data_IF_798812160250
#
_entry.id   IF_798812160250
#
_cell.length_a   1.000
_cell.length_b   1.000
_cell.length_c   1.000
_cell.angle_alpha   90.00
_cell.angle_beta   90.00
_cell.angle_gamma   90.00
#
_symmetry.space_group_name_H-M   'P 1'
#
loop_
_entity.id
_entity.type
_entity.pdbx_description
1 polymer ?
#
# COMPACT_ATOMS: atom_id res chain seq x y z
N UNK A 1 -23.19 10.76 19.41
CA UNK A 1 -24.10 11.44 18.29
C UNK A 1 -23.21 11.77 16.92
N UNK A 2 -23.14 11.27 15.32
CA UNK A 2 -22.24 11.45 14.85
C UNK A 2 -22.54 13.13 14.47
N UNK A 3 -21.27 13.20 14.14
CA UNK A 3 -21.24 14.61 13.44
C UNK A 3 -21.84 14.52 12.17
N UNK A 4 -23.08 15.38 12.01
CA UNK A 4 -23.41 15.59 10.17
C UNK A 4 -22.72 16.47 9.69
N UNK A 5 -22.16 15.25 8.69
CA UNK A 5 -21.52 16.25 7.49
C UNK A 5 -21.74 16.52 6.62
N UNK A 6 -22.49 16.76 6.04
CA UNK A 6 -23.52 16.81 4.70
C UNK A 6 -25.19 17.42 5.01
N UNK A 7 -25.19 18.43 4.15
CA UNK A 7 -26.12 19.58 4.78
C UNK A 7 -26.49 19.74 3.19
N UNK A 8 -28.10 19.84 2.73
CA UNK A 8 -28.63 20.03 1.49
C UNK A 8 -29.67 21.28 1.79
N UNK A 9 -29.64 22.36 0.73
CA UNK A 9 -31.21 22.71 0.92
C UNK A 9 -31.76 23.52 -0.37
N UNK A 10 -33.08 23.46 -0.90
CA UNK A 10 -33.31 24.24 -2.04
C UNK A 10 -33.39 25.84 -2.39
N UNK A 11 -32.91 26.25 -3.16
CA UNK A 11 -33.18 27.80 -3.58
C UNK A 11 -33.95 28.14 -3.94
N UNK A 12 -35.15 27.39 -4.11
CA UNK A 12 -36.44 27.54 -3.98
C UNK A 12 -37.47 27.93 -3.19
N UNK A 13 -36.76 27.80 -2.08
CA UNK A 13 -37.70 27.48 -0.44
C UNK A 13 -36.49 28.77 0.37
N UNK A 14 -35.14 29.06 0.08
CA UNK A 14 -34.41 29.77 0.55
C UNK A 14 -34.02 30.85 -0.44
N UNK A 15 -34.13 32.20 0.23
CA UNK A 15 -33.63 33.54 -0.83
C UNK A 15 -31.96 33.88 -0.23
N UNK A 16 -31.55 33.45 1.64
CA UNK A 16 -30.16 33.90 1.75
C UNK A 16 -29.73 32.51 1.64
N UNK A 17 -28.88 33.21 0.43
CA UNK A 17 -27.45 31.69 0.12
C UNK A 17 -26.31 32.67 0.66
N UNK A 18 -25.53 31.79 1.50
CA UNK A 18 -24.04 32.47 1.96
C UNK A 18 -23.03 32.87 0.28
N UNK A 19 -23.05 34.23 0.41
CA UNK A 19 -22.57 34.84 -1.20
C UNK A 19 -21.07 34.09 -0.74
N UNK A 20 -20.98 33.75 -2.35
CA UNK A 20 -19.30 33.25 -3.13
C UNK A 20 -18.33 34.64 -2.28
N UNK A 21 -18.52 35.99 -2.38
CA UNK A 21 -17.65 37.03 -1.38
C UNK A 21 -17.91 37.36 -0.38
N UNK A 22 -18.61 36.47 0.65
CA UNK A 22 -18.59 36.56 2.48
C UNK A 22 -16.90 35.94 2.36
N UNK A 23 -16.69 36.87 3.69
CA UNK A 23 -15.84 36.23 4.46
C UNK A 23 -16.01 35.01 5.05
N UNK A 24 -15.17 33.68 5.32
CA UNK A 24 -15.14 32.28 6.16
C UNK A 24 -16.69 32.72 7.41
N UNK A 25 -15.90 33.53 8.20
CA UNK A 25 -17.20 33.81 9.57
C UNK A 25 -18.28 34.59 9.41
N UNK A 26 -18.63 35.18 8.36
CA UNK A 26 -20.28 35.53 7.77
C UNK A 26 -20.67 34.45 7.12
N UNK A 27 -20.01 33.38 6.10
CA UNK A 27 -20.23 32.09 5.58
C UNK A 27 -21.09 31.26 6.49
N UNK A 28 -20.22 31.24 7.61
CA UNK A 28 -20.42 30.12 8.65
C UNK A 28 -21.92 30.85 9.35
N UNK A 29 -21.72 32.22 10.08
CA UNK A 29 -23.10 32.32 10.21
C UNK A 29 -24.24 32.58 9.53
N UNK A 30 -23.97 32.65 8.41
CA UNK A 30 -25.30 32.54 7.53
C UNK A 30 -25.75 31.09 7.03
N UNK A 31 -24.71 30.27 7.20
CA UNK A 31 -24.85 28.71 7.06
C UNK A 31 -25.71 28.42 7.96
N UNK A 32 -25.79 29.30 9.44
CA UNK A 32 -26.10 28.45 10.76
C UNK A 32 -27.38 28.51 10.74
N UNK A 33 -27.98 29.96 10.93
CA UNK A 33 -29.37 30.96 10.62
C UNK A 33 -30.29 30.34 9.23
N UNK A 34 -29.73 29.74 8.08
CA UNK A 34 -30.27 29.06 7.53
C UNK A 34 -30.26 27.51 7.78
N UNK A 35 -29.66 27.01 8.92
CA UNK A 35 -30.03 25.66 9.69
C UNK A 35 -30.93 25.59 10.16
N UNK A 36 -31.34 26.81 10.85
CA UNK A 36 -32.24 27.03 11.92
C UNK A 36 -33.71 27.54 11.52
N UNK A 37 -33.54 28.37 10.33
CA UNK A 37 -34.78 28.86 9.21
C UNK A 37 -35.60 27.99 8.93
N UNK A 38 -37.14 28.20 9.87
CA UNK A 38 -38.27 27.49 9.54
C UNK A 38 -38.84 27.18 8.26
N UNK A 39 -39.37 26.26 7.90
CA UNK A 39 -40.26 26.03 6.34
C UNK A 39 -41.85 25.32 6.46
N UNK A 40 -42.42 26.14 5.44
CA UNK A 40 -43.87 24.96 6.52
C UNK A 40 -44.23 23.63 5.33
N UNK A 41 -43.28 23.33 4.58
CA UNK A 41 -42.99 22.08 4.23
C UNK A 41 -41.50 21.57 3.45
N UNK A 42 -40.92 20.11 3.57
CA UNK A 42 -39.55 20.09 2.95
C UNK A 42 -39.60 20.41 1.54
N UNK A 43 -38.79 20.34 1.24
CA UNK A 43 -38.71 20.70 -0.57
C UNK A 43 -39.42 19.35 -1.10
N UNK A 44 -39.97 18.94 -2.40
CA UNK A 44 -39.96 18.06 -2.68
C UNK A 44 -38.99 17.74 -3.35
N UNK A 45 -37.87 18.52 -3.80
CA UNK A 45 -36.19 18.17 -4.52
C UNK A 45 -35.49 17.16 -3.36
N UNK A 46 -35.70 17.59 -1.82
CA UNK A 46 -35.33 16.98 -1.29
C UNK A 46 -35.66 16.27 -0.80
N UNK A 47 -36.90 15.46 -0.78
CA UNK A 47 -37.51 14.39 -0.52
C UNK A 47 -37.23 13.25 -1.85
N UNK A 48 -37.18 13.62 -3.25
CA UNK A 48 -36.71 13.29 -4.25
C UNK A 48 -35.40 13.11 -4.34
N UNK A 49 -34.22 13.77 -3.53
CA UNK A 49 -33.22 13.52 -3.27
C UNK A 49 -32.91 12.43 -2.50
N UNK A 50 -33.73 11.66 -1.32
CA UNK A 50 -33.45 10.48 -0.35
C UNK A 50 -34.52 9.61 -1.30
N UNK A 51 -35.23 9.92 -1.92
CA UNK A 51 -35.48 8.45 -2.96
C UNK A 51 -34.63 8.37 -3.69
N UNK A 52 -33.50 8.68 -4.48
CA UNK A 52 -33.03 8.55 -5.22
C UNK A 52 -31.45 7.62 -4.34
N UNK A 53 -31.35 8.74 -3.23
CA UNK A 53 -30.42 8.05 -2.71
C UNK A 53 -30.50 6.70 -2.28
N UNK A 54 -31.75 5.64 -1.84
CA UNK A 54 -32.20 4.43 -1.85
C UNK A 54 -32.14 3.68 -2.56
N UNK A 55 -32.36 4.10 -3.94
CA UNK A 55 -32.63 3.55 -5.08
C UNK A 55 -31.03 3.29 -5.97
N UNK A 56 -30.37 4.29 -5.46
CA UNK A 56 -28.13 4.30 -5.90
C UNK A 56 -27.66 2.89 -4.57
N UNK A 57 -28.62 3.19 -3.77
CA UNK A 57 -27.70 2.18 -2.59
C UNK A 57 -28.12 0.75 -3.28
N UNK A 58 -29.33 0.58 -3.93
CA UNK A 58 -29.81 -1.12 -4.01
C UNK A 58 -29.38 -1.32 -5.51
N UNK A 59 -28.52 -0.74 -6.30
CA UNK A 59 -28.49 -0.98 -7.98
C UNK A 59 -27.05 -1.23 -7.37
N UNK A 60 -25.92 -0.46 -6.83
CA UNK A 60 -24.25 -1.13 -6.95
C UNK A 60 -23.79 -1.39 -5.78
N UNK A 61 -23.04 -2.05 -5.67
CA UNK A 61 -22.46 -2.88 -4.96
C UNK A 61 -21.48 -1.79 -4.04
N UNK A 62 -22.39 -1.54 -3.31
CA UNK A 62 -21.64 -0.10 -1.87
C UNK A 62 -21.60 -0.92 -0.40
N UNK A 63 -20.48 -0.83 0.01
CA UNK A 63 -20.31 -1.48 1.31
C UNK A 63 -21.71 -1.49 2.09
N UNK A 64 -22.06 -2.51 2.52
CA UNK A 64 -22.95 -2.48 3.63
C UNK A 64 -23.66 -1.64 4.67
N UNK A 65 -22.25 -0.60 5.07
CA UNK A 65 -22.71 0.87 6.19
C UNK A 65 -22.98 1.70 5.00
N UNK A 66 -22.85 2.00 3.56
CA UNK A 66 -23.35 2.93 2.61
C UNK A 66 -24.85 2.63 2.45
N UNK A 67 -25.00 1.17 2.25
CA UNK A 67 -26.12 0.88 2.06
C UNK A 67 -27.30 1.24 2.69
N UNK A 68 -26.83 0.57 4.49
CA UNK A 68 -27.82 0.89 5.51
C UNK A 68 -28.05 2.49 5.88
N UNK A 69 -27.25 3.57 5.14
CA UNK A 69 -27.02 4.96 5.53
C UNK A 69 -28.17 5.54 4.46
N UNK A 70 -28.28 5.15 3.59
CA UNK A 70 -28.90 5.84 2.44
C UNK A 70 -30.85 4.86 2.57
N UNK A 71 -30.53 3.93 2.86
CA UNK A 71 -32.15 3.26 3.05
C UNK A 71 -32.45 3.94 4.43
N UNK A 72 -31.50 4.42 5.24
CA UNK A 72 -32.28 5.23 6.52
C UNK A 72 -32.76 6.83 6.18
N UNK A 73 -31.73 7.38 5.44
CA UNK A 73 -32.08 8.75 4.98
C UNK A 73 -33.80 9.12 4.88
N UNK A 74 -34.55 8.60 4.07
CA UNK A 74 -35.92 7.96 3.69
C UNK A 74 -37.00 8.48 4.85
N UNK A 75 -36.34 7.64 6.04
CA UNK A 75 -36.74 7.71 7.83
C UNK A 75 -36.63 8.96 8.33
N UNK A 76 -34.88 9.10 7.93
CA UNK A 76 -34.82 10.99 8.86
C UNK A 76 -35.53 12.05 8.28
N UNK A 77 -35.65 11.80 6.73
CA UNK A 77 -36.52 12.87 5.95
C UNK A 77 -38.07 13.25 6.85
N UNK A 78 -38.74 12.29 7.11
CA UNK A 78 -40.18 12.15 7.68
C UNK A 78 -39.91 12.42 9.51
N UNK A 79 -38.74 12.16 10.11
CA UNK A 79 -38.89 12.75 11.39
C UNK A 79 -37.71 14.18 11.35
N UNK A 80 -37.71 14.99 10.40
CA UNK A 80 -36.66 16.35 10.83
C UNK A 80 -37.44 17.15 10.46
N UNK A 81 -37.16 17.79 11.32
CA UNK A 81 -37.42 19.57 11.82
C UNK A 81 -37.87 19.94 10.47
N UNK A 82 -39.03 20.34 10.53
CA UNK A 82 -39.51 21.84 9.20
C UNK A 82 -38.70 22.99 8.81
N UNK A 83 -37.00 22.90 8.87
CA UNK A 83 -35.99 23.36 8.44
C UNK A 83 -35.77 23.66 7.30
N UNK A 84 -35.35 24.59 6.24
CA UNK A 84 -35.15 24.94 5.41
C UNK A 84 -33.59 24.29 4.70
N UNK A 85 -32.74 24.12 6.02
CA UNK A 85 -31.39 22.97 5.28
C UNK A 85 -31.81 21.65 6.53
N UNK A 86 -31.68 20.78 5.37
CA UNK A 86 -32.07 19.29 5.86
C UNK A 86 -30.16 18.39 5.90
N UNK A 87 -29.66 17.56 7.07
CA UNK A 87 -28.90 16.79 6.85
C UNK A 87 -28.98 15.40 6.08
N UNK A 88 -28.07 15.49 5.91
CA UNK A 88 -28.02 13.67 5.08
C UNK A 88 -27.19 13.29 6.00
N UNK A 89 -27.67 12.25 6.85
CA UNK A 89 -26.83 10.95 7.09
C UNK A 89 -25.61 10.64 6.87
N UNK A 90 -24.40 10.55 7.50
CA UNK A 90 -23.11 10.15 6.38
C UNK A 90 -22.01 9.94 7.29
N UNK A 91 -21.49 8.59 7.31
CA UNK A 91 -20.65 8.38 8.08
C UNK A 91 -19.43 8.84 7.52
N UNK A 92 -18.62 9.92 8.92
CA UNK A 92 -17.24 9.93 8.33
C UNK A 92 -16.10 9.65 7.58
N UNK A 93 -16.29 7.75 7.47
CA UNK A 93 -15.35 7.30 7.59
C UNK A 93 -15.39 6.87 5.47
N UNK A 94 -16.54 7.46 5.40
CA UNK A 94 -17.28 7.44 3.87
C UNK A 94 -17.05 8.51 3.15
N UNK A 95 -16.79 9.47 3.60
CA UNK A 95 -17.32 10.98 3.12
C UNK A 95 -16.42 10.91 1.71
N UNK A 96 -16.05 10.47 1.42
CA UNK A 96 -15.81 10.75 -0.07
C UNK A 96 -16.16 9.82 -1.29
N UNK A 97 -16.83 8.92 -0.52
CA UNK A 97 -18.04 7.94 -1.31
C UNK A 97 -19.07 8.73 -1.79
N UNK A 98 -19.56 9.06 -0.59
CA UNK A 98 -21.01 9.70 -0.27
C UNK A 98 -20.53 11.12 -1.23
N UNK A 99 -19.65 11.92 -1.22
CA UNK A 99 -19.39 13.09 -2.25
C UNK A 99 -19.70 12.60 -3.20
N UNK A 100 -19.62 11.63 -4.20
CA UNK A 100 -19.35 11.79 -5.18
C UNK A 100 -20.91 11.13 -5.88
N UNK A 101 -21.63 11.09 -5.06
CA UNK A 101 -23.19 10.48 -5.39
C UNK A 101 -23.93 11.85 -4.87
N UNK A 102 -23.78 12.14 -3.74
CA UNK A 102 -24.71 12.90 -2.91
C UNK A 102 -24.61 14.42 -3.95
N UNK A 103 -23.61 15.00 -4.13
CA UNK A 103 -23.32 16.36 -5.11
C UNK A 103 -23.66 16.18 -6.28
N UNK A 104 -23.79 15.08 -7.47
CA UNK A 104 -24.66 15.31 -8.61
C UNK A 104 -25.50 15.07 -8.71
N UNK A 105 -26.30 14.29 -7.66
CA UNK A 105 -27.78 14.38 -7.57
C UNK A 105 -28.66 15.65 -7.23
N UNK A 106 -27.85 16.60 -5.86
CA UNK A 106 -28.05 17.80 -5.80
C UNK A 106 -28.05 18.78 -6.74
N UNK A 107 -26.81 18.72 -7.51
CA UNK A 107 -26.79 19.10 -8.93
C UNK A 107 -28.00 19.33 -10.06
N UNK A 108 -28.09 17.78 -10.22
CA UNK A 108 -29.31 17.28 -10.72
C UNK A 108 -30.65 17.98 -10.31
N UNK A 109 -30.83 18.07 -8.80
CA UNK A 109 -32.22 18.19 -8.42
C UNK A 109 -32.22 19.99 -8.09
N UNK A 110 -31.31 20.55 -8.51
CA UNK A 110 -31.41 21.77 -8.32
C UNK A 110 -30.71 22.81 -6.53
N UNK A 111 -30.39 21.44 -6.23
CA UNK A 111 -29.79 21.57 -4.48
C UNK A 111 -28.90 21.80 -4.60
N UNK A 112 -28.56 23.19 -3.19
CA UNK A 112 -27.20 23.32 -3.14
C UNK A 112 -27.21 21.86 -2.08
N UNK A 113 -25.62 21.92 -2.10
CA UNK A 113 -24.57 20.76 -1.59
C UNK A 113 -23.68 21.80 -0.35
N UNK A 114 -23.57 21.16 0.96
CA UNK A 114 -22.89 21.67 1.67
C UNK A 114 -21.97 21.10 2.65
N UNK A 115 -20.63 21.01 2.57
CA UNK A 115 -20.04 19.65 3.21
C UNK A 115 -19.18 20.60 4.56
N UNK A 116 -19.44 20.27 5.78
CA UNK A 116 -18.74 20.88 6.98
C UNK A 116 -17.53 21.16 6.94
N UNK A 117 -16.49 20.54 5.85
CA UNK A 117 -15.37 20.94 5.85
C UNK A 117 -15.33 22.47 4.65
N UNK A 118 -16.25 23.02 4.74
CA UNK A 118 -16.17 25.02 3.91
C UNK A 118 -16.54 24.23 2.36
N UNK A 119 -16.69 22.97 1.74
CA UNK A 119 -16.97 23.32 0.69
C UNK A 119 -18.75 23.47 0.10
N UNK A 120 -19.04 24.34 -0.80
CA UNK A 120 -20.44 24.45 -1.07
C UNK A 120 -20.12 24.27 -2.52
N UNK A 121 -21.70 23.13 -3.11
CA UNK A 121 -21.48 23.05 -4.46
C UNK A 121 -22.76 23.76 -4.79
N UNK A 122 -23.16 24.34 -5.88
CA UNK A 122 -24.30 25.31 -6.59
C UNK A 122 -24.97 24.40 -7.50
N UNK A 123 -26.41 24.83 -7.65
CA UNK A 123 -27.12 24.01 -8.82
C UNK A 123 -26.56 24.40 -10.40
N UNK A 124 -25.96 25.72 -10.42
CA UNK A 124 -25.04 25.92 -11.09
C UNK A 124 -23.53 25.14 -11.77
N UNK A 125 -23.29 24.57 -10.82
CA UNK A 125 -22.03 23.53 -10.95
C UNK A 125 -20.80 24.43 -10.37
N UNK A 126 -20.72 25.33 -10.09
CA UNK A 126 -20.41 26.48 -9.01
C UNK A 126 -19.92 25.51 -7.59
N UNK A 127 -18.36 25.36 -7.94
CA UNK A 127 -18.28 24.92 -5.90
C UNK A 127 -17.67 25.85 -5.77
N UNK A 128 -17.74 26.39 -4.18
CA UNK A 128 -16.67 27.35 -3.61
C UNK A 128 -15.91 26.39 -2.38
N UNK A 129 -14.80 27.13 -1.99
CA UNK A 129 -13.88 27.94 -2.64
C UNK A 129 -12.99 27.51 -3.96
N UNK A 130 -13.08 28.36 -4.74
CA UNK A 130 -12.37 27.98 -6.29
C UNK A 130 -11.10 26.84 -6.15
N UNK A 131 -10.13 26.95 -5.07
CA UNK A 131 -9.37 25.93 -4.88
C UNK A 131 -9.76 24.49 -4.64
N UNK A 132 -10.76 23.93 -4.02
CA UNK A 132 -11.63 23.03 -4.00
C UNK A 132 -12.35 22.50 -4.95
N UNK A 133 -12.48 23.78 -6.06
CA UNK A 133 -13.58 23.34 -7.56
C UNK A 133 -12.44 22.53 -8.14
N UNK A 134 -11.29 23.12 -8.19
CA UNK A 134 -10.21 22.67 -8.91
C UNK A 134 -9.92 21.33 -8.61
N UNK A 135 -9.77 21.01 -7.12
CA UNK A 135 -9.42 19.59 -6.72
C UNK A 135 -10.56 18.77 -6.91
N UNK A 136 -11.65 18.93 -6.75
CA UNK A 136 -12.75 17.96 -7.14
C UNK A 136 -13.09 17.73 -8.76
N UNK A 137 -12.53 18.92 -9.64
CA UNK A 137 -12.69 18.60 -11.36
C UNK A 137 -11.72 17.42 -11.47
N UNK A 138 -10.54 18.00 -10.99
CA UNK A 138 -9.12 16.48 -10.76
C UNK A 138 -9.71 15.26 -10.57
N UNK A 139 -10.23 15.08 -9.22
CA UNK A 139 -10.65 13.91 -8.74
C UNK A 139 -11.85 13.66 -9.96
N UNK A 140 -12.55 14.10 -10.55
CA UNK A 140 -13.38 14.12 -10.89
C UNK A 140 -13.23 13.41 -12.39
N UNK A 141 -12.28 13.80 -12.67
CA UNK A 141 -11.83 13.39 -14.49
C UNK A 141 -10.77 12.32 -14.05
N UNK A 142 -10.27 12.02 -12.71
CA UNK A 142 -9.44 10.50 -12.60
C UNK A 142 -10.50 9.52 -12.00
N UNK A 143 -11.45 9.84 -11.47
CA UNK A 143 -12.43 8.73 -11.29
C UNK A 143 -13.22 8.55 -12.61
N UNK A 144 -13.43 9.71 -13.02
CA UNK A 144 -14.48 9.08 -15.00
C UNK A 144 -13.62 8.77 -15.69
N UNK A 145 -12.11 8.86 -16.11
CA UNK A 145 -11.17 7.88 -16.42
C UNK A 145 -11.19 6.39 -15.80
N UNK A 146 -11.26 6.44 -14.69
CA UNK A 146 -11.68 5.05 -13.37
C UNK A 146 -12.54 4.21 -13.89
N UNK A 147 -13.99 5.38 -14.32
CA UNK A 147 -15.48 4.92 -14.66
C UNK A 147 -15.17 4.28 -15.99
N UNK A 148 -14.88 4.98 -16.88
CA UNK A 148 -15.00 4.82 -18.39
C UNK A 148 -13.76 3.98 -18.48
N UNK A 149 -12.52 3.50 -18.01
CA UNK A 149 -12.10 2.12 -17.94
C UNK A 149 -13.39 1.09 -17.64
N UNK A 150 -13.60 1.59 -16.68
CA UNK A 150 -14.17 0.38 -16.03
C UNK A 150 -16.11 0.08 -17.00
N UNK A 151 -16.25 1.13 -17.61
CA UNK A 151 -17.56 0.98 -18.64
C UNK A 151 -17.40 0.48 -19.98
N UNK A 152 -16.25 0.23 -20.30
CA UNK A 152 -15.09 -0.46 -21.58
C UNK A 152 -15.48 -1.89 -21.49
N UNK A 153 -15.43 -2.48 -20.14
CA UNK A 153 -15.14 -4.21 -19.75
C UNK A 153 -16.97 -4.40 -20.47
N UNK A 154 -16.56 -5.33 -21.33
CA UNK A 154 -17.24 -6.57 -21.60
C UNK A 154 -17.74 -7.43 -20.98
N UNK A 155 -18.08 -8.64 -20.04
CA UNK A 155 -17.70 -9.77 -19.29
C UNK A 155 -16.91 -10.68 -19.82
N UNK A 156 -16.59 -10.51 -21.12
CA UNK A 156 -15.38 -11.49 -22.05
C UNK A 156 -14.01 -10.78 -22.29
N UNK A 157 -13.72 -10.32 -21.32
CA UNK A 157 -12.58 -9.51 -21.85
C UNK A 157 -11.14 -10.36 -20.99
N UNK A 158 -10.13 -10.17 -21.67
CA UNK A 158 -8.82 -10.78 -21.19
C UNK A 158 -7.98 -9.27 -20.85
N UNK A 159 -8.27 -9.13 -19.43
CA UNK A 159 -8.09 -7.88 -18.80
C UNK A 159 -8.62 -8.26 -17.18
N UNK A 160 -7.59 -8.31 -16.01
CA UNK A 160 -8.18 -8.72 -15.12
C UNK A 160 -8.12 -7.59 -14.18
N UNK A 161 -9.71 -7.83 -13.17
CA UNK A 161 -10.41 -6.70 -12.68
C UNK A 161 -9.61 -6.39 -11.41
N UNK A 162 -8.76 -6.97 -10.88
CA UNK A 162 -8.60 -6.71 -9.17
C UNK A 162 -7.12 -7.85 -9.45
N UNK A 163 -6.92 -7.49 -7.59
CA UNK A 163 -5.41 -8.71 -7.81
C UNK A 163 -5.80 -10.08 -7.97
N UNK A 164 -6.97 -10.34 -7.30
CA UNK A 164 -6.94 -11.75 -7.44
C UNK A 164 -7.10 -12.79 -9.10
N UNK A 165 -7.78 -12.14 -9.91
CA UNK A 165 -7.93 -12.48 -10.98
C UNK A 165 -6.59 -11.96 -11.67
N UNK A 166 -5.84 -10.74 -11.37
CA UNK A 166 -4.40 -10.45 -12.03
C UNK A 166 -3.54 -11.99 -11.86
N UNK A 167 -3.53 -12.29 -10.42
CA UNK A 167 -2.83 -13.32 -9.65
C UNK A 167 -2.93 -14.64 -10.43
N UNK A 168 -4.49 -14.88 -10.54
CA UNK A 168 -4.95 -16.39 -11.18
C UNK A 168 -4.12 -16.30 -12.68
N UNK A 169 -3.86 -15.04 -13.41
CA UNK A 169 -3.19 -15.24 -14.64
C UNK A 169 -2.04 -15.50 -14.65
N UNK A 170 -1.17 -14.51 -13.64
CA UNK A 170 0.24 -14.63 -13.58
C UNK A 170 1.04 -15.83 -12.80
N UNK A 171 0.03 -16.55 -12.08
CA UNK A 171 0.17 -17.72 -11.42
C UNK A 171 1.05 -18.93 -12.59
N UNK A 172 0.14 -19.46 -13.09
CA UNK A 172 0.87 -20.79 -13.99
C UNK A 172 2.28 -20.30 -14.76
N UNK A 173 2.58 -19.30 -14.84
CA UNK A 173 3.53 -18.65 -15.53
C UNK A 173 4.77 -18.43 -14.85
N UNK A 174 4.63 -18.04 -13.38
CA UNK A 174 5.44 -18.00 -12.74
C UNK A 174 5.83 -19.19 -11.76
N UNK A 175 4.85 -20.18 -11.42
CA UNK A 175 4.78 -21.62 -10.86
C UNK A 175 5.64 -22.26 -11.97
N UNK A 176 5.34 -22.39 -13.02
CA UNK A 176 6.55 -23.12 -14.17
C UNK A 176 7.48 -22.55 -13.74
N UNK A 177 8.07 -21.23 -14.10
CA UNK A 177 9.52 -20.59 -13.96
C UNK A 177 10.12 -20.79 -12.98
N UNK A 178 9.17 -20.65 -11.85
CA UNK A 178 9.71 -21.36 -10.19
C UNK A 178 10.48 -22.66 -9.92
N UNK A 179 9.42 -23.53 -10.86
CA UNK A 179 9.53 -24.95 -10.60
C UNK A 179 10.97 -24.87 -11.60
N UNK A 180 10.92 -24.66 -12.88
CA UNK A 180 12.40 -24.83 -14.07
C UNK A 180 13.20 -24.61 -13.10
N UNK A 181 13.35 -23.71 -12.10
CA UNK A 181 14.48 -22.83 -11.45
C UNK A 181 14.81 -23.65 -10.15
N UNK A 182 14.12 -24.50 -9.91
CA UNK A 182 14.48 -25.25 -8.82
C UNK A 182 13.23 -24.54 -7.21
N UNK A 183 12.96 -24.05 -7.27
CA UNK A 183 12.14 -23.26 -6.15
C UNK A 183 11.08 -24.13 -6.38
N UNK A 184 10.90 -24.40 -4.37
CA UNK A 184 10.00 -24.99 -4.14
C UNK A 184 8.75 -24.35 -3.13
N UNK A 185 7.59 -24.07 -3.24
CA UNK A 185 6.84 -23.70 -2.88
C UNK A 185 6.62 -23.76 -1.27
N UNK A 186 6.53 -23.55 -0.35
CA UNK A 186 6.38 -23.65 1.00
C UNK A 186 4.62 -23.82 1.17
N UNK A 187 4.93 -25.43 2.17
CA UNK A 187 3.69 -26.05 2.48
C UNK A 187 3.28 -25.01 3.76
N UNK A 188 2.53 -23.70 3.28
CA UNK A 188 1.90 -23.42 4.65
C UNK A 188 0.68 -24.27 4.38
N UNK A 189 0.58 -24.86 6.04
CA UNK A 189 -1.10 -25.79 5.61
C UNK A 189 -1.72 -24.85 6.15
N UNK A 190 -2.88 -23.76 5.30
CA UNK A 190 -4.32 -23.35 5.86
C UNK A 190 -5.12 -24.23 5.14
N UNK A 191 -6.11 -24.58 5.70
CA UNK A 191 -6.66 -25.57 4.25
C UNK A 191 -7.47 -24.65 3.16
N UNK A 192 -7.40 -23.29 3.36
CA UNK A 192 -8.13 -22.66 2.39
C UNK A 192 -7.10 -21.47 1.47
N UNK A 193 -5.69 -21.87 1.08
CA UNK A 193 -4.57 -20.69 0.61
C UNK A 193 -4.07 -21.82 -0.27
N UNK A 194 -4.45 -22.07 -1.63
CA UNK A 194 -4.16 -22.15 -2.97
C UNK A 194 -4.54 -21.07 -3.63
N UNK A 195 -5.61 -20.00 -3.55
CA UNK A 195 -5.76 -18.88 -3.99
C UNK A 195 -4.94 -18.13 -4.04
N UNK A 196 -3.80 -17.02 -3.16
CA UNK A 196 -3.53 -16.66 -3.83
C UNK A 196 -1.74 -16.57 -3.72
N UNK A 197 -1.38 -15.57 -4.67
CA UNK A 197 0.10 -15.45 -5.25
C UNK A 197 0.66 -14.74 -4.17
N UNK A 198 0.55 -15.38 -3.13
CA UNK A 198 1.65 -15.33 -1.82
C UNK A 198 2.66 -15.97 -2.09
N UNK A 199 3.84 -15.41 -3.31
CA UNK A 199 5.22 -15.97 -3.61
C UNK A 199 6.14 -15.74 -1.96
N UNK A 200 5.17 -15.59 -0.67
CA UNK A 200 6.15 -15.69 0.55
C UNK A 200 5.82 -17.13 0.95
N UNK A 201 7.10 -17.46 1.19
CA UNK A 201 7.82 -18.59 0.99
C UNK A 201 8.36 -19.58 -0.03
N UNK A 202 8.18 -19.34 -1.35
CA UNK A 202 8.90 -20.29 -2.20
C UNK A 202 10.34 -20.23 -2.09
N UNK A 203 10.60 -21.17 -1.50
CA UNK A 203 12.52 -21.41 -1.16
C UNK A 203 13.38 -22.33 -2.66
N UNK A 204 14.17 -21.81 -2.55
CA UNK A 204 15.27 -22.97 -3.03
C UNK A 204 16.35 -22.82 -2.36
N UNK A 205 16.65 -24.58 -1.96
CA UNK A 205 18.28 -24.34 -1.58
C UNK A 205 19.27 -24.22 -1.75
N UNK A 206 20.13 -24.01 -1.29
CA UNK A 206 21.57 -23.55 -1.73
C UNK A 206 22.55 -24.24 -0.83
N UNK A 207 24.14 -24.23 -1.14
CA UNK A 207 24.94 -24.46 -0.31
C UNK A 207 24.99 -23.84 0.75
N UNK A 208 24.88 -22.61 0.57
CA UNK A 208 25.06 -21.93 2.73
C UNK A 208 23.78 -21.83 3.03
N UNK A 209 22.77 -22.60 2.69
CA UNK A 209 21.61 -22.17 3.18
C UNK A 209 20.41 -22.35 2.25
N UNK A 210 19.61 -21.43 1.93
CA UNK A 210 18.68 -21.39 1.26
C UNK A 210 18.10 -19.61 0.62
N UNK A 211 17.88 -19.95 -0.37
CA UNK A 211 16.94 -18.69 -0.93
C UNK A 211 15.58 -18.37 -0.92
N UNK A 212 14.83 -17.35 -0.23
CA UNK A 212 13.74 -17.41 0.12
C UNK A 212 13.28 -16.21 -0.91
N UNK A 213 12.72 -16.25 -1.81
CA UNK A 213 11.21 -15.42 -2.85
C UNK A 213 10.08 -14.81 -1.84
N UNK A 214 10.09 -13.58 -1.58
CA UNK A 214 8.95 -13.01 -1.08
C UNK A 214 8.42 -11.85 -1.94
N UNK A 215 7.28 -11.72 -2.03
CA UNK A 215 6.36 -10.37 -3.14
C UNK A 215 5.16 -10.77 -3.28
N UNK A 216 4.43 -9.93 -4.12
CA UNK A 216 3.22 -10.08 -4.36
C UNK A 216 2.99 -8.93 -5.28
N UNK A 217 1.41 -8.73 -5.98
CA UNK A 217 0.58 -8.03 -7.00
C UNK A 217 -0.04 -6.80 -6.37
N UNK A 218 -0.18 -5.76 -6.75
CA UNK A 218 -0.53 -4.55 -5.80
C UNK A 218 -1.50 -3.59 -7.13
N UNK A 219 -2.67 -3.85 -7.59
CA UNK A 219 -3.50 -3.00 -8.32
C UNK A 219 -4.92 -2.77 -8.64
N UNK A 220 -5.63 -2.57 -9.84
CA UNK A 220 -6.73 -2.88 -10.06
C UNK A 220 -7.01 -2.43 -11.38
N UNK A 221 -7.93 -2.64 -11.60
CA UNK A 221 -8.80 -2.21 -13.34
C UNK A 221 -8.07 -2.32 -14.49
N UNK A 222 -7.15 -3.58 -14.70
CA UNK A 222 -6.10 -3.27 -15.53
C UNK A 222 -4.66 -2.48 -15.50
N UNK A 223 -4.66 -1.89 -14.21
CA UNK A 223 -3.14 -1.53 -13.63
C UNK A 223 -2.86 -2.30 -12.38
N UNK A 224 -1.56 -2.84 -12.72
CA UNK A 224 -1.12 -4.02 -11.66
C UNK A 224 0.60 -3.48 -11.21
N UNK A 225 0.97 -3.62 -10.68
CA UNK A 225 2.58 -3.52 -10.03
C UNK A 225 2.90 -5.00 -9.60
N UNK A 226 4.01 -5.60 -9.57
CA UNK A 226 4.48 -6.47 -9.23
C UNK A 226 5.46 -6.58 -8.30
N UNK A 227 6.13 -6.80 -7.67
CA UNK A 227 7.24 -6.39 -6.44
C UNK A 227 7.44 -8.10 -6.04
N UNK A 228 8.59 -8.58 -6.54
CA UNK A 228 9.01 -9.40 -5.71
C UNK A 228 10.80 -9.44 -5.38
N UNK A 229 11.27 -10.16 -4.42
CA UNK A 229 12.31 -9.89 -3.79
C UNK A 229 13.09 -11.51 -3.53
N UNK A 230 14.19 -11.54 -3.90
CA UNK A 230 15.07 -12.92 -3.15
C UNK A 230 15.74 -12.61 -1.88
N UNK A 231 15.52 -13.30 -0.63
CA UNK A 231 16.28 -13.29 0.20
C UNK A 231 17.21 -14.04 0.39
N UNK A 232 18.49 -14.20 1.01
CA UNK A 232 19.31 -15.09 1.27
C UNK A 232 19.01 -15.36 2.74
N UNK A 233 19.49 -16.45 3.30
CA UNK A 233 18.99 -16.86 4.31
C UNK A 233 20.29 -18.16 4.28
N UNK A 234 21.03 -18.44 5.72
CA UNK A 234 22.02 -19.14 5.78
C UNK A 234 22.09 -19.72 7.68
N UNK A 235 21.11 -20.76 7.61
CA UNK A 235 21.65 -21.44 9.31
C UNK A 235 22.43 -20.89 10.09
N UNK A 236 24.10 -21.37 9.42
CA UNK A 236 25.12 -21.03 10.09
C UNK A 236 25.28 -19.64 10.36
N UNK A 237 25.25 -18.68 9.49
CA UNK A 237 24.85 -17.47 9.76
C UNK A 237 24.08 -16.72 10.72
N UNK A 238 23.36 -17.41 10.98
CA UNK A 238 22.49 -16.91 12.00
C UNK A 238 22.21 -17.91 13.43
N UNK A 239 22.93 -18.51 13.34
CA UNK A 239 23.53 -19.01 14.44
C UNK A 239 24.64 -18.49 15.03
N UNK A 240 25.66 -17.89 14.42
CA UNK A 240 26.91 -16.99 14.47
C UNK A 240 26.65 -15.94 14.92
N UNK A 241 25.33 -15.24 14.24
CA UNK A 241 25.13 -13.80 14.65
C UNK A 241 23.96 -13.68 15.41
N UNK A 242 23.66 -14.72 16.22
CA UNK A 242 22.85 -14.81 17.38
C UNK A 242 23.84 -14.77 18.52
N UNK A 243 24.71 -14.96 18.42
CA UNK A 243 25.64 -15.86 19.69
C UNK A 243 26.74 -14.15 19.78
N UNK A 244 26.48 -13.39 18.40
CA UNK A 244 27.26 -12.05 18.65
C UNK A 244 26.20 -11.21 18.96
N UNK A 245 24.85 -11.04 18.88
CA UNK A 245 23.91 -10.41 19.17
C UNK A 245 23.41 -10.10 20.77
N UNK A 246 23.16 -9.00 21.51
CA UNK A 246 23.08 -8.87 22.40
C UNK A 246 21.93 -8.98 22.91
N UNK A 247 21.05 -9.67 24.06
CA UNK A 247 19.90 -10.28 24.61
C UNK A 247 18.78 -8.94 23.98
N UNK A 248 19.26 -7.52 24.11
CA UNK A 248 18.28 -6.79 24.84
C UNK A 248 17.43 -6.22 22.80
N UNK A 249 18.17 -7.03 21.77
CA UNK A 249 17.70 -7.23 20.50
C UNK A 249 16.90 -7.89 19.80
N UNK A 250 16.40 -8.57 21.28
CA UNK A 250 15.39 -9.92 20.52
C UNK A 250 13.99 -9.68 20.38
N UNK A 251 13.64 -8.37 20.62
CA UNK A 251 11.95 -7.81 20.77
C UNK A 251 11.69 -7.43 19.17
N UNK A 252 11.67 -8.69 18.88
CA UNK A 252 10.17 -8.73 18.01
C UNK A 252 10.33 -7.60 16.39
N UNK A 253 10.49 -8.27 15.26
CA UNK A 253 9.50 -8.45 14.63
C UNK A 253 9.46 -9.26 13.06
N UNK A 254 11.08 -10.13 12.84
CA UNK A 254 10.97 -10.89 11.83
C UNK A 254 11.74 -12.16 12.32
N UNK A 255 11.34 -13.39 12.19
CA UNK A 255 11.83 -14.68 12.29
C UNK A 255 13.13 -14.55 10.89
N UNK A 256 13.65 -14.34 9.97
CA UNK A 256 14.88 -14.21 9.13
C UNK A 256 15.74 -12.77 9.09
N UNK A 257 16.59 -12.68 9.81
CA UNK A 257 17.40 -11.58 9.92
C UNK A 257 18.54 -11.68 8.38
N UNK A 258 17.65 -11.54 7.81
CA UNK A 258 17.92 -11.68 5.83
C UNK A 258 19.59 -10.81 5.61
N UNK A 259 20.27 -11.96 5.45
CA UNK A 259 21.60 -11.34 5.05
C UNK A 259 21.34 -10.06 3.79
N UNK A 260 20.83 -10.76 3.05
CA UNK A 260 20.93 -9.79 1.58
C UNK A 260 19.28 -9.96 1.05
N UNK A 261 18.99 -8.82 0.69
CA UNK A 261 18.30 -9.34 -0.66
C UNK A 261 18.31 -8.75 -2.18
N UNK A 262 17.65 -9.42 -3.11
CA UNK A 262 17.80 -8.63 -4.67
C UNK A 262 16.48 -8.35 -5.17
N UNK A 263 15.96 -6.76 -5.55
CA UNK A 263 14.98 -7.01 -6.11
C UNK A 263 14.86 -7.62 -7.46
N UNK A 264 13.67 -8.58 -7.71
CA UNK A 264 13.82 -9.86 -8.73
C UNK A 264 12.56 -9.00 -9.82
N UNK A 265 12.03 -7.96 -9.04
CA UNK A 265 10.44 -7.62 -9.96
C UNK A 265 10.37 -6.16 -9.23
N UNK A 266 10.55 -5.29 -10.00
CA UNK A 266 9.38 -4.25 -9.50
C UNK A 266 9.06 -3.83 -10.59
N UNK A 267 7.74 -4.08 -11.19
CA UNK A 267 7.03 -3.97 -13.01
C UNK A 267 5.67 -3.57 -12.56
N UNK A 268 5.59 -2.54 -13.37
CA UNK A 268 3.82 -2.17 -13.56
C UNK A 268 3.61 -2.65 -14.81
N UNK A 269 2.25 -2.94 -14.88
CA UNK A 269 1.75 -4.00 -16.15
C UNK A 269 0.34 -3.19 -16.45
N UNK A 270 0.32 -2.07 -17.68
CA UNK A 270 -0.93 -1.21 -17.93
C UNK A 270 -1.35 -1.86 -19.34
N UNK A 271 -2.97 -2.10 -19.45
CA UNK A 271 -3.67 -2.55 -20.16
C UNK A 271 -3.04 -3.74 -21.16
N UNK A 272 -2.63 -4.92 -20.80
CA UNK A 272 -1.96 -5.64 -21.51
C UNK A 272 -1.33 -7.29 -20.91
N UNK A 273 -2.01 -8.23 -20.78
CA UNK A 273 -2.09 -9.41 -19.96
C UNK A 273 -0.96 -10.10 -20.85
N UNK A 274 -0.79 -9.95 -21.72
CA UNK A 274 -0.27 -10.43 -23.25
C UNK A 274 1.39 -10.11 -22.98
N UNK A 275 1.72 -9.16 -22.02
CA UNK A 275 3.13 -9.16 -22.21
C UNK A 275 3.57 -9.77 -20.67
N UNK A 276 3.12 -10.64 -19.85
CA UNK A 276 3.28 -11.18 -18.69
C UNK A 276 4.26 -12.22 -18.77
N UNK A 277 3.60 -13.21 -20.61
CA UNK A 277 4.72 -14.70 -20.81
C UNK A 277 6.19 -14.37 -20.73
N UNK A 278 6.22 -13.14 -21.78
CA UNK A 278 7.52 -12.37 -22.13
C UNK A 278 8.14 -11.78 -20.92
N UNK A 279 7.53 -11.46 -20.33
CA UNK A 279 8.54 -10.50 -19.21
C UNK A 279 8.90 -11.67 -18.40
N UNK A 280 7.89 -13.04 -18.26
CA UNK A 280 8.35 -13.81 -17.19
C UNK A 280 9.36 -14.64 -17.47
N UNK A 281 10.19 -15.07 -18.83
CA UNK A 281 10.76 -15.76 -19.42
C UNK A 281 12.22 -14.82 -20.10
N UNK A 282 11.84 -13.09 -19.79
CA UNK A 282 13.12 -12.22 -19.86
C UNK A 282 12.96 -12.00 -19.06
N UNK A 283 13.03 -10.65 -18.36
CA UNK A 283 13.50 -10.00 -17.10
C UNK A 283 13.18 -10.95 -15.93
N UNK A 284 12.56 -11.20 -15.53
CA UNK A 284 12.30 -12.50 -14.58
C UNK A 284 12.99 -13.30 -14.06
N UNK A 285 13.22 -14.25 -15.42
CA UNK A 285 14.19 -15.33 -15.55
C UNK A 285 16.04 -14.68 -15.73
N UNK A 286 15.69 -13.96 -16.25
CA UNK A 286 17.18 -13.00 -15.99
C UNK A 286 17.69 -12.84 -14.81
N UNK A 287 16.64 -12.39 -13.72
CA UNK A 287 17.24 -12.03 -12.46
C UNK A 287 17.19 -13.30 -11.27
N UNK A 288 16.73 -14.21 -11.88
CA UNK A 288 16.63 -15.52 -10.95
C UNK A 288 18.00 -16.02 -11.60
N UNK A 289 18.51 -15.95 -12.71
CA UNK A 289 20.16 -16.44 -13.28
C UNK A 289 21.27 -15.59 -12.08
N UNK A 290 20.92 -14.15 -12.07
CA UNK A 290 21.64 -13.78 -10.89
C UNK A 290 21.71 -13.98 -9.64
N UNK A 291 20.56 -14.18 -9.26
CA UNK A 291 20.52 -14.67 -8.10
C UNK A 291 21.37 -16.53 -7.96
N UNK A 292 21.06 -16.90 -8.96
CA UNK A 292 21.85 -18.39 -9.04
C UNK A 292 22.97 -18.70 -8.69
N UNK A 293 23.60 -17.31 -9.66
CA UNK A 293 24.97 -17.17 -8.88
C UNK A 293 25.97 -16.92 -7.87
N UNK A 294 25.00 -16.87 -6.92
CA UNK A 294 25.05 -16.64 -5.39
C UNK A 294 24.76 -17.92 -5.09
N UNK A 295 26.23 -18.50 -5.00
CA UNK A 295 26.06 -20.06 -4.68
C UNK A 295 26.88 -20.59 -3.22
N UNK A 296 27.65 -19.80 -3.07
CA UNK A 296 28.34 -19.76 -1.87
C UNK A 296 28.66 -18.79 -1.15
N UNK A 297 29.26 -19.57 0.46
CA UNK A 297 29.83 -18.00 1.36
C UNK A 297 30.70 -16.72 0.83
N UNK A 298 31.87 -17.03 -0.03
CA UNK A 298 32.17 -16.22 -0.59
C UNK A 298 31.36 -15.33 -1.60
N UNK A 299 30.87 -15.68 -2.51
CA UNK A 299 29.43 -15.04 -3.17
C UNK A 299 28.67 -14.34 -2.31
N UNK A 300 28.00 -14.70 -1.51
CA UNK A 300 27.56 -13.73 -0.23
C UNK A 300 28.14 -12.65 0.45
N UNK A 301 29.61 -13.17 0.71
CA UNK A 301 30.31 -11.92 1.01
C UNK A 301 30.88 -10.76 0.10
N UNK A 302 31.28 -11.25 -1.30
CA UNK A 302 31.20 -9.98 -2.17
C UNK A 302 29.96 -9.46 -2.70
N UNK A 303 28.83 -9.80 -2.54
CA UNK A 303 27.64 -9.11 -2.89
C UNK A 303 27.20 -8.19 -1.71
N UNK A 304 27.34 -8.34 0.02
CA UNK A 304 27.49 -7.45 1.11
C UNK A 304 28.34 -6.13 0.97
N UNK A 305 30.12 -6.89 0.12
CA UNK A 305 31.39 -6.09 0.27
C UNK A 305 31.33 -4.96 -0.02
N UNK A 306 30.59 -4.81 -1.87
CA UNK A 306 30.78 -4.07 -2.82
C UNK A 306 29.63 -3.05 -2.25
N UNK A 307 28.77 -3.54 -1.20
CA UNK A 307 27.82 -1.86 -1.02
C UNK A 307 28.74 -1.34 0.02
N UNK A 308 29.67 -1.72 1.22
CA UNK A 308 30.92 -0.93 1.62
C UNK A 308 31.43 -0.06 1.21
N UNK A 309 32.03 -0.42 0.20
CA UNK A 309 33.26 0.12 -0.73
C UNK A 309 31.88 1.15 -1.56
N UNK A 310 30.55 1.61 -1.59
CA UNK A 310 29.65 2.51 -1.72
C UNK A 310 29.81 3.15 -0.80
N UNK A 311 30.05 3.20 0.36
CA UNK A 311 29.54 3.74 1.38
C UNK A 311 28.03 4.14 2.16
N UNK A 312 27.51 2.78 1.87
CA UNK A 312 26.04 2.69 2.58
C UNK A 312 26.35 1.70 4.13
N UNK A 313 26.03 2.18 5.25
CA UNK A 313 25.96 1.77 6.46
C UNK A 313 27.17 1.10 6.57
N UNK A 314 27.95 1.72 7.70
CA UNK A 314 29.41 1.07 8.69
C UNK A 314 29.37 0.29 9.54
N UNK A 315 28.23 0.38 10.22
CA UNK A 315 27.76 -0.59 11.51
C UNK A 315 27.26 -2.01 11.52
N UNK A 316 26.09 -2.13 10.92
CA UNK A 316 25.65 -3.22 11.01
C UNK A 316 25.52 -4.38 9.84
N UNK A 317 26.74 -4.24 8.57
CA UNK A 317 27.28 -5.17 7.80
C UNK A 317 28.82 -5.47 8.23
N UNK A 318 29.35 -4.56 8.91
CA UNK A 318 30.79 -5.49 9.41
C UNK A 318 30.61 -6.95 9.99
N UNK A 319 29.79 -6.83 11.02
CA UNK A 319 29.69 -8.34 11.50
C UNK A 319 29.57 -9.03 10.35
N UNK A 320 28.33 -8.98 9.59
CA UNK A 320 27.65 -9.79 8.82
C UNK A 320 28.80 -9.84 7.63
N UNK A 321 29.65 -9.42 7.17
CA UNK A 321 31.17 -9.73 6.13
C UNK A 321 32.24 -10.70 6.76
N UNK A 322 32.39 -9.86 8.53
CA UNK A 322 33.35 -11.36 8.83
C UNK A 322 32.57 -12.34 9.13
N UNK A 323 32.05 -12.84 9.17
CA UNK A 323 30.94 -14.07 9.45
C UNK A 323 31.41 -14.52 8.19
N UNK A 324 30.59 -13.97 7.26
CA UNK A 324 30.59 -14.33 5.53
C UNK A 324 31.89 -14.44 5.11
N UNK A 325 33.39 -13.74 5.54
CA UNK A 325 34.45 -14.18 5.55
C UNK A 325 34.85 -15.37 5.93
N UNK A 326 34.97 -15.71 7.01
CA UNK A 326 35.04 -16.48 7.90
C UNK A 326 34.27 -18.30 7.48
N UNK A 327 33.33 -18.14 7.14
CA UNK A 327 32.55 -19.35 6.67
C UNK A 327 32.83 -19.49 5.56
N UNK A 328 33.36 -18.88 4.76
CA UNK A 328 33.75 -18.93 3.17
C UNK A 328 35.50 -19.20 2.70
N UNK A 329 35.77 -19.24 4.43
CA UNK A 329 37.57 -20.19 4.60
C UNK A 329 38.75 -18.84 3.40
N UNK A 330 38.10 -17.37 3.65
CA UNK A 330 39.05 -16.45 3.09
C UNK A 330 40.42 -16.58 3.40
N UNK A 331 41.10 -16.41 2.51
CA UNK A 331 42.48 -16.54 2.79
C UNK A 331 43.11 -15.33 3.61
N UNK A 332 42.09 -14.02 3.00
CA UNK A 332 42.70 -12.80 3.71
C UNK A 332 41.72 -12.36 4.47
N UNK A 333 41.42 -13.41 5.48
CA UNK A 333 40.14 -12.90 6.77
C UNK A 333 41.27 -12.06 7.74
N UNK A 334 42.51 -12.14 7.85
CA UNK A 334 43.07 -11.50 8.63
C UNK A 334 43.40 -10.20 8.52
N UNK A 335 43.67 -9.83 6.91
CA UNK A 335 43.84 -8.51 6.51
C UNK A 335 42.00 -7.72 6.72
N UNK A 336 41.00 -8.37 6.71
CA UNK A 336 39.87 -8.35 6.86
C UNK A 336 39.63 -7.70 8.14
N UNK A 337 40.23 -8.41 9.20
CA UNK A 337 39.89 -7.85 10.28
C UNK A 337 40.67 -6.53 10.44
N UNK A 338 41.46 -6.25 10.28
CA UNK A 338 42.54 -5.38 10.16
C UNK A 338 41.70 -4.06 9.71
N UNK A 339 41.55 -4.30 8.41
CA UNK A 339 41.02 -3.60 7.50
C UNK A 339 39.39 -2.70 8.15
N UNK A 340 38.57 -3.54 8.48
CA UNK A 340 37.24 -3.23 9.21
C UNK A 340 37.70 -2.67 10.70
N UNK A 341 38.75 -2.85 11.29
CA UNK A 341 39.26 -2.15 13.05
C UNK A 341 39.13 -0.80 12.53
N UNK A 342 39.69 -0.60 11.05
CA UNK A 342 40.02 0.90 11.02
C UNK A 342 38.81 1.17 10.75
N UNK A 343 37.87 0.72 9.87
CA UNK A 343 37.15 1.31 9.07
C UNK A 343 36.30 1.41 10.60
N UNK A 344 36.30 0.70 11.57
CA UNK A 344 35.15 1.57 12.85
C UNK A 344 35.73 2.26 13.06
N UNK A 345 37.08 2.32 13.32
CA UNK A 345 37.68 3.29 14.06
C UNK A 345 37.40 4.77 13.94
N UNK A 346 37.29 4.76 12.51
CA UNK A 346 37.04 6.15 11.22
C UNK A 346 35.79 5.77 11.26
N UNK A 347 34.41 5.51 11.98
CA UNK A 347 33.25 5.79 11.73
C UNK A 347 32.88 7.07 11.57
N UNK A 348 31.99 7.70 10.71
CA UNK A 348 31.28 9.09 11.12
C UNK A 348 30.43 9.12 12.09
N UNK A 349 30.16 8.52 12.81
CA UNK A 349 28.90 8.26 13.81
C UNK A 349 29.71 7.47 15.21
N UNK A 350 29.68 8.14 16.03
CA UNK A 350 30.44 7.47 17.30
C UNK A 350 28.80 6.80 18.13
N UNK A 351 27.65 6.55 17.88
CA UNK A 351 26.57 5.59 18.05
C UNK A 351 27.19 4.33 17.09
N UNK A 352 27.44 4.51 16.19
CA UNK A 352 27.75 3.32 15.29
C UNK A 352 29.36 2.53 15.66
N UNK A 353 30.26 3.50 15.98
CA UNK A 353 31.75 3.44 16.06
C UNK A 353 31.64 2.35 18.20
N UNK A 354 30.47 2.91 18.74
CA UNK A 354 30.43 2.60 19.87
C UNK A 354 29.67 0.60 20.23
N UNK A 355 28.67 0.93 19.29
CA UNK A 355 27.96 -0.43 19.08
C UNK A 355 28.50 -1.23 18.57
N UNK A 356 29.59 -0.94 17.56
CA UNK A 356 30.34 -1.99 16.84
C UNK A 356 31.80 -2.37 18.14
N UNK A 357 32.15 -1.45 18.57
CA UNK A 357 33.12 -1.64 19.91
C UNK A 357 32.96 -2.92 20.64
N UNK A 358 31.35 -2.83 21.19
CA UNK A 358 30.93 -3.97 22.30
C UNK A 358 30.41 -5.30 21.74
N UNK A 359 30.49 -5.22 20.46
CA UNK A 359 30.50 -6.64 19.44
C UNK A 359 31.51 -7.07 19.41
N UNK A 360 32.43 -6.22 19.27
CA UNK A 360 33.95 -6.76 18.12
C UNK A 360 34.07 -7.71 19.15
N UNK A 361 35.15 -7.44 20.22
CA UNK A 361 35.62 -8.44 21.04
C UNK A 361 34.98 -10.05 20.98
N UNK A 362 33.53 -10.13 21.24
CA UNK A 362 32.67 -11.07 21.24
C UNK A 362 32.20 -11.76 19.79
N UNK A 363 32.56 -10.88 18.73
CA UNK A 363 32.72 -11.41 17.43
C UNK A 363 33.84 -12.04 17.23
N UNK A 364 34.98 -11.59 17.51
CA UNK A 364 36.52 -12.41 17.41
C UNK A 364 36.22 -13.99 17.73
N UNK A 365 36.02 -13.53 19.39
CA UNK A 365 36.06 -14.81 19.82
C UNK A 365 35.25 -15.73 19.77
N UNK A 366 34.07 -15.69 19.29
CA UNK A 366 33.29 -16.46 18.45
C UNK A 366 33.94 -17.23 16.81
N UNK A 367 34.51 -16.06 16.32
CA UNK A 367 34.79 -16.67 15.01
C UNK A 367 36.03 -17.33 14.94
N UNK A 368 36.85 -17.05 15.92
CA UNK A 368 37.95 -17.69 16.46
C UNK A 368 37.82 -19.29 16.72
N UNK A 369 36.51 -19.68 17.28
CA UNK A 369 36.31 -20.95 17.36
C UNK A 369 35.33 -21.73 16.38
N UNK A 370 35.22 -21.19 15.09
CA UNK A 370 34.08 -21.31 13.73
C UNK A 370 34.98 -21.71 12.71
N UNK A 371 34.77 -23.00 11.74
CA UNK A 371 35.71 -23.98 11.17
C UNK A 371 34.83 -23.81 9.33
N UNK A 372 35.52 -22.88 8.77
CA UNK A 372 35.02 -22.52 7.20
C UNK A 372 34.06 -23.76 6.59
N UNK A 373 33.42 -23.44 6.03
CA UNK A 373 32.49 -24.22 5.31
C UNK A 373 32.81 -24.48 3.75
N UNK A 374 33.06 -24.89 3.15
CA UNK A 374 32.90 -25.09 2.31
C UNK A 374 31.94 -25.50 1.08
#
# INVERSE_FOLDING_TARGET
>A
MSAQTFFVWDTQQVTCIPSKDSSWEQATQDFEALRQQPVDDISPNIIELADRLVDEARTSDYSEVFYETYVNTNLEMQDHPKTACVAIPTPEALHGEALDVIAPLCEALGLVFYDTRGMVAYPDGTIYPPNIARGMALLKEKRALAKQSADIYKPEADVPRDREDFEKILHPFMHDCLKRYGYQPSQVSSANVIDFLNIDGCTKAMPYGYVRLTGGAEGKNGYFTLKTHAYFVSPAFEEIYDKVSPPTELTRQSPYLKLHYINVCDKSFSDKQKQIPKFIDTEFVNKLNEVDKIDSYNQLFLLLHNKIARGHSYGERVDKQLILAKLAGREDFDELIIQYRELINNAPNDYIKNRMNERWDRLLEILSTVEPLE
#
